data_IF_704233599199
#
_entry.id   IF_704233599199
#
_cell.length_a   1.000
_cell.length_b   1.000
_cell.length_c   1.000
_cell.angle_alpha   90.00
_cell.angle_beta   90.00
_cell.angle_gamma   90.00
#
_symmetry.space_group_name_H-M   'P 1'
#
loop_
_entity.id
_entity.type
_entity.pdbx_description
1 polymer ?
#
# COMPACT_ATOMS: atom_id res chain seq x y z
N UNK A 1 3.01 -4.28 63.03
CA UNK A 1 1.28 -4.55 62.44
C UNK A 1 1.82 -4.88 61.26
N UNK A 2 1.60 -6.37 60.72
CA UNK A 2 2.04 -6.97 59.08
C UNK A 2 0.50 -7.22 58.49
N UNK A 3 -0.15 -6.43 57.48
CA UNK A 3 -1.39 -7.24 56.72
C UNK A 3 -0.78 -7.88 55.57
N UNK A 4 -0.41 -8.93 55.67
CA UNK A 4 -0.30 -9.86 54.41
C UNK A 4 -1.91 -9.95 53.69
N UNK A 5 -1.49 -9.67 53.25
CA UNK A 5 -2.69 -9.63 51.58
C UNK A 5 -2.85 -11.16 51.12
N UNK A 6 -3.21 -11.72 51.57
CA UNK A 6 -3.44 -12.84 50.58
C UNK A 6 -4.20 -13.05 49.40
N UNK A 7 -4.01 -13.06 48.37
CA UNK A 7 -4.96 -12.90 47.71
C UNK A 7 -5.74 -14.35 47.53
N UNK A 8 -7.06 -14.12 47.22
CA UNK A 8 -8.22 -15.26 47.40
C UNK A 8 -8.15 -15.82 46.13
N UNK A 9 -7.78 -17.22 46.03
CA UNK A 9 -7.81 -18.11 45.01
C UNK A 9 -9.29 -17.87 44.49
N UNK A 10 -10.54 -17.40 44.97
CA UNK A 10 -11.70 -17.65 44.32
C UNK A 10 -12.42 -16.20 43.46
N UNK A 11 -10.86 -14.92 44.10
CA UNK A 11 -10.97 -13.82 42.87
C UNK A 11 -9.94 -14.33 41.62
N UNK A 12 -9.26 -14.66 41.56
CA UNK A 12 -8.36 -15.96 40.21
C UNK A 12 -9.16 -16.52 39.85
N UNK A 13 -10.25 -16.98 40.26
CA UNK A 13 -11.12 -17.89 39.23
C UNK A 13 -12.07 -17.04 38.70
N UNK A 14 -12.50 -15.93 39.18
CA UNK A 14 -13.51 -15.36 38.53
C UNK A 14 -12.95 -14.48 37.53
N UNK A 15 -11.72 -13.97 37.88
CA UNK A 15 -10.94 -13.00 36.49
C UNK A 15 -10.67 -13.93 35.14
N UNK A 16 -10.20 -15.19 35.49
CA UNK A 16 -10.38 -15.62 34.45
C UNK A 16 -11.64 -16.32 33.62
N UNK A 17 -12.82 -16.83 34.53
CA UNK A 17 -13.81 -16.79 33.77
C UNK A 17 -14.45 -15.65 32.76
N UNK A 18 -14.09 -14.46 33.15
CA UNK A 18 -14.45 -13.32 32.64
C UNK A 18 -13.68 -12.48 31.52
N UNK A 19 -12.64 -13.13 31.60
CA UNK A 19 -11.28 -13.31 30.72
C UNK A 19 -11.80 -14.14 29.36
N UNK A 20 -11.86 -15.17 29.35
CA UNK A 20 -12.45 -16.43 28.39
C UNK A 20 -13.85 -16.02 28.00
N UNK A 21 -14.99 -15.65 28.93
CA UNK A 21 -16.03 -15.34 28.46
C UNK A 21 -16.15 -13.88 27.19
N UNK A 22 -14.99 -12.91 27.63
CA UNK A 22 -14.45 -11.78 26.94
C UNK A 22 -14.01 -12.30 25.56
N UNK A 23 -12.99 -12.91 25.51
CA UNK A 23 -12.62 -13.77 24.50
C UNK A 23 -13.70 -14.66 23.75
N UNK A 24 -14.43 -14.82 24.55
CA UNK A 24 -15.43 -15.97 23.38
C UNK A 24 -16.45 -14.99 22.77
N UNK A 25 -16.95 -13.78 23.27
CA UNK A 25 -17.61 -12.76 22.71
C UNK A 25 -17.00 -11.85 21.69
N UNK A 26 -15.55 -11.86 22.18
CA UNK A 26 -14.71 -10.90 20.62
C UNK A 26 -14.83 -12.09 19.68
N UNK A 27 -14.41 -13.34 19.46
CA UNK A 27 -14.35 -14.00 18.50
C UNK A 27 -16.12 -14.49 17.83
N UNK A 28 -16.81 -14.26 18.76
CA UNK A 28 -18.17 -14.38 18.10
C UNK A 28 -18.51 -12.62 17.56
N UNK A 29 -18.57 -12.07 18.23
CA UNK A 29 -18.41 -10.66 17.29
C UNK A 29 -17.53 -10.82 15.95
N UNK A 30 -16.39 -11.02 16.30
CA UNK A 30 -15.47 -11.12 14.48
C UNK A 30 -16.33 -11.89 13.85
N UNK A 31 -16.71 -13.14 14.08
CA UNK A 31 -17.34 -13.95 13.04
C UNK A 31 -18.48 -13.34 12.65
N UNK A 32 -19.46 -13.14 13.39
CA UNK A 32 -20.51 -12.09 12.74
C UNK A 32 -20.23 -10.96 11.94
N UNK A 33 -18.78 -10.13 12.14
CA UNK A 33 -18.42 -9.24 10.56
C UNK A 33 -17.40 -9.66 10.29
N UNK A 34 -16.83 -10.80 9.90
CA UNK A 34 -16.02 -10.94 8.85
C UNK A 34 -16.16 -12.64 8.50
N UNK A 35 -17.00 -13.49 9.31
CA UNK A 35 -16.95 -15.02 8.60
C UNK A 35 -17.00 -15.15 7.54
N UNK A 36 -18.02 -14.42 6.67
CA UNK A 36 -18.21 -14.97 5.45
C UNK A 36 -16.95 -14.42 4.25
N UNK A 37 -15.66 -14.19 4.94
CA UNK A 37 -14.67 -14.01 4.10
C UNK A 37 -13.59 -15.16 4.28
N UNK A 38 -12.75 -15.61 3.37
CA UNK A 38 -12.08 -16.78 2.95
C UNK A 38 -11.31 -16.65 4.80
N UNK A 39 -10.96 -17.79 5.04
CA UNK A 39 -10.36 -18.04 6.69
C UNK A 39 -8.79 -18.65 5.86
N UNK A 40 -8.34 -19.07 4.48
CA UNK A 40 -6.89 -19.03 4.30
C UNK A 40 -6.04 -18.66 2.84
N UNK A 41 -4.88 -18.83 3.08
CA UNK A 41 -4.61 -17.96 2.01
C UNK A 41 -4.73 -18.07 0.62
N UNK A 42 -5.11 -19.99 0.46
CA UNK A 42 -5.61 -20.37 -0.47
C UNK A 42 -6.78 -20.25 -1.24
N UNK A 43 -7.89 -20.00 -0.45
CA UNK A 43 -8.96 -19.43 -0.52
C UNK A 43 -9.30 -17.76 -0.99
N UNK A 44 -8.14 -17.38 -0.17
CA UNK A 44 -8.08 -15.56 -0.25
C UNK A 44 -7.63 -15.13 -1.14
N UNK A 45 -6.38 -15.92 -2.13
CA UNK A 45 -5.67 -15.19 -3.31
C UNK A 45 -6.84 -15.27 -4.56
N UNK A 46 -7.53 -16.19 -4.87
CA UNK A 46 -8.21 -15.85 -6.11
C UNK A 46 -9.52 -14.65 -5.69
N UNK A 47 -9.83 -14.58 -4.48
CA UNK A 47 -10.78 -13.74 -3.83
C UNK A 47 -9.88 -12.37 -3.45
N UNK A 48 -8.77 -12.20 -3.72
CA UNK A 48 -8.40 -10.81 -3.49
C UNK A 48 -7.93 -10.14 -4.42
N UNK A 49 -7.77 -11.19 -5.91
CA UNK A 49 -7.50 -10.54 -7.01
C UNK A 49 -9.23 -10.36 -7.17
N UNK A 50 -9.82 -10.66 -7.28
CA UNK A 50 -11.15 -10.25 -7.77
C UNK A 50 -11.33 -8.86 -6.97
N UNK A 51 -11.15 -8.76 -5.65
CA UNK A 51 -11.28 -7.73 -5.01
C UNK A 51 -10.42 -6.33 -5.80
N UNK A 52 -9.07 -7.01 -6.09
CA UNK A 52 -8.16 -6.00 -7.13
C UNK A 52 -8.78 -5.22 -8.33
N UNK A 53 -9.57 -6.43 -9.06
CA UNK A 53 -9.95 -6.40 -10.06
C UNK A 53 -11.60 -5.19 -10.34
N UNK A 54 -12.47 -5.53 -9.16
CA UNK A 54 -13.05 -4.38 -8.56
C UNK A 54 -13.15 -2.88 -7.91
N UNK A 55 -11.46 -2.93 -6.89
CA UNK A 55 -11.65 -1.84 -7.22
C UNK A 55 -10.69 -1.13 -7.91
N UNK A 56 -10.45 -1.67 -9.06
CA UNK A 56 -9.84 -1.23 -10.29
C UNK A 56 -10.81 -0.51 -11.10
N UNK A 57 -12.02 -1.12 -11.55
CA UNK A 57 -13.17 -0.51 -12.34
C UNK A 57 -13.86 0.52 -11.17
N UNK A 58 -13.61 0.24 -10.12
CA UNK A 58 -14.21 1.66 -9.24
C UNK A 58 -13.78 2.70 -9.47
N UNK A 59 -12.13 3.04 -9.34
CA UNK A 59 -11.09 3.60 -9.42
C UNK A 59 -11.20 4.71 -11.01
N UNK A 60 -11.28 3.68 -11.54
CA UNK A 60 -11.43 4.14 -12.98
C UNK A 60 -12.95 4.84 -13.52
N UNK A 61 -13.88 4.01 -12.74
CA UNK A 61 -15.48 4.63 -13.06
C UNK A 61 -15.22 5.94 -11.78
N UNK A 62 -14.54 6.28 -11.23
CA UNK A 62 -14.52 7.75 -10.07
C UNK A 62 -15.26 7.62 -8.90
N UNK A 63 -15.98 6.14 -8.82
CA UNK A 63 -16.56 5.60 -7.66
C UNK A 63 -15.57 5.50 -6.59
N UNK A 64 -15.44 6.90 -5.57
CA UNK A 64 -14.44 6.67 -4.23
C UNK A 64 -15.53 6.02 -3.49
N UNK A 65 -16.73 5.89 -3.50
CA UNK A 65 -17.76 4.98 -2.44
C UNK A 65 -17.30 3.64 -2.08
N UNK A 66 -17.46 2.98 -3.75
CA UNK A 66 -17.18 1.44 -3.69
C UNK A 66 -15.62 0.95 -3.88
N UNK A 67 -14.78 2.30 -3.98
CA UNK A 67 -13.24 1.97 -4.12
C UNK A 67 -12.93 1.63 -2.24
N UNK A 68 -13.53 2.84 -1.15
CA UNK A 68 -13.34 2.82 -0.04
C UNK A 68 -13.53 1.56 0.52
N UNK A 69 -15.31 1.07 0.38
CA UNK A 69 -16.05 0.27 1.12
C UNK A 69 -15.03 -1.13 0.76
N UNK A 70 -14.58 -0.96 -0.78
CA UNK A 70 -13.18 -2.46 -0.85
C UNK A 70 -12.23 -2.77 -0.15
N UNK A 71 -11.78 -1.48 -0.02
CA UNK A 71 -10.30 -0.97 0.60
C UNK A 71 -10.20 -1.64 2.24
N UNK A 72 -11.87 -1.15 2.98
CA UNK A 72 -12.16 -1.98 4.14
C UNK A 72 -12.64 -3.37 4.07
N UNK A 73 -13.30 -3.95 3.36
CA UNK A 73 -13.34 -5.46 2.85
C UNK A 73 -12.32 -5.89 2.73
N UNK A 74 -11.00 -5.44 2.61
CA UNK A 74 -9.52 -6.00 2.17
C UNK A 74 -9.13 -6.09 3.78
N UNK A 75 -9.30 -5.29 4.20
CA UNK A 75 -8.80 -4.77 5.80
C UNK A 75 -9.01 -5.77 6.76
N UNK A 76 -10.64 -6.12 6.35
CA UNK A 76 -11.42 -7.68 7.41
C UNK A 76 -10.90 -8.62 6.52
N UNK A 77 -10.33 -8.67 5.63
CA UNK A 77 -9.82 -10.13 4.68
C UNK A 77 -8.46 -10.50 6.12
N UNK A 78 -7.83 -9.44 5.77
CA UNK A 78 -6.23 -9.43 6.63
C UNK A 78 -6.58 -9.68 8.09
N UNK A 79 -7.47 -9.48 8.83
CA UNK A 79 -7.96 -9.41 10.13
C UNK A 79 -8.69 -10.89 10.03
N UNK A 80 -9.42 -11.18 8.94
CA UNK A 80 -9.52 -12.62 8.79
C UNK A 80 -8.36 -13.53 8.98
N UNK A 81 -7.55 -13.40 8.08
CA UNK A 81 -6.57 -14.51 8.00
C UNK A 81 -5.50 -14.58 9.41
N UNK A 82 -5.53 -13.45 9.54
CA UNK A 82 -4.49 -13.36 10.99
C UNK A 82 -5.70 -13.20 11.91
N UNK A 83 -6.67 -14.30 12.09
CA UNK A 83 -7.10 -14.95 13.64
C UNK A 83 -7.84 -13.59 14.58
N UNK A 84 -8.05 -12.52 13.50
CA UNK A 84 -8.49 -11.28 14.60
C UNK A 84 -7.43 -10.21 14.88
N UNK A 85 -5.68 -10.46 14.06
CA UNK A 85 -5.30 -10.15 14.60
C UNK A 85 -4.60 -8.49 13.41
N UNK A 86 -4.24 -7.88 13.42
CA UNK A 86 -3.57 -6.87 12.41
C UNK A 86 -2.98 -7.77 11.55
N UNK A 87 -3.38 -8.19 10.21
CA UNK A 87 -2.30 -8.80 9.12
C UNK A 87 -1.50 -7.87 8.29
N UNK A 88 -1.49 -6.58 8.27
CA UNK A 88 -0.89 -5.88 6.99
C UNK A 88 0.29 -5.44 8.00
N UNK A 89 1.02 -5.15 6.99
CA UNK A 89 2.48 -4.00 7.44
C UNK A 89 2.96 -4.42 8.70
N UNK A 90 2.53 -5.68 8.57
CA UNK A 90 3.29 -6.86 9.86
C UNK A 90 4.33 -8.11 9.56
N UNK A 91 4.82 -7.18 9.18
CA UNK A 91 6.34 -8.47 8.29
C UNK A 91 5.59 -9.46 7.21
N UNK A 92 6.93 -9.71 6.32
CA UNK A 92 6.65 -10.95 5.11
C UNK A 92 5.84 -11.82 5.28
N UNK A 93 5.56 -12.89 6.40
CA UNK A 93 4.87 -13.52 6.99
C UNK A 93 3.58 -13.49 7.47
N UNK A 94 3.01 -11.77 7.43
CA UNK A 94 1.62 -11.59 7.71
C UNK A 94 0.62 -11.86 6.84
N UNK A 95 -0.73 -12.11 6.45
CA UNK A 95 -1.06 -12.96 5.42
C UNK A 95 -1.76 -11.63 4.76
N UNK A 96 -1.77 -10.22 4.65
CA UNK A 96 -1.84 -9.55 3.71
C UNK A 96 -0.81 -8.85 2.83
N UNK A 97 0.40 -9.11 3.76
CA UNK A 97 2.13 -9.07 3.27
C UNK A 97 2.13 -10.04 2.11
N UNK A 98 1.96 -11.10 1.98
CA UNK A 98 1.69 -12.60 1.08
C UNK A 98 0.91 -12.36 -0.03
N UNK A 99 -0.43 -11.89 0.48
CA UNK A 99 -1.56 -11.70 -0.54
C UNK A 99 -1.00 -10.66 -1.22
N UNK A 100 -0.26 -9.79 -0.94
CA UNK A 100 0.29 -8.44 -1.46
C UNK A 100 1.70 -8.57 -2.45
N UNK A 101 1.75 -9.49 -2.09
CA UNK A 101 3.06 -10.28 -2.66
C UNK A 101 3.08 -10.69 -3.65
N UNK A 102 1.74 -11.77 -3.73
CA UNK A 102 1.48 -13.24 -4.74
C UNK A 102 0.61 -12.40 -5.66
N UNK A 103 0.13 -11.13 -5.33
CA UNK A 103 -0.48 -10.45 -6.77
C UNK A 103 -0.26 -9.34 -6.87
N UNK A 104 1.59 -8.97 -6.45
CA UNK A 104 1.95 -7.98 -7.43
C UNK A 104 1.45 -8.03 -8.48
N UNK A 105 2.31 -6.49 -9.52
CA UNK A 105 2.36 -6.50 -10.73
C UNK A 105 3.50 -7.00 -10.77
N UNK A 106 3.88 -7.09 -12.10
CA UNK A 106 5.30 -7.79 -12.61
C UNK A 106 5.85 -6.62 -12.99
N UNK A 107 7.49 -6.38 -12.53
CA UNK A 107 8.30 -5.02 -12.30
C UNK A 107 8.30 -4.75 -13.50
N UNK A 108 8.05 -3.74 -13.89
CA UNK A 108 8.35 -2.43 -14.65
C UNK A 108 6.37 -2.20 -15.32
N UNK A 109 5.62 -3.26 -15.06
CA UNK A 109 4.41 -3.06 -15.70
C UNK A 109 3.69 -2.17 -14.72
N UNK A 110 2.74 -1.24 -15.42
CA UNK A 110 1.82 -0.04 -14.34
C UNK A 110 0.73 -1.12 -13.33
N UNK A 111 0.65 -1.17 -12.17
CA UNK A 111 0.02 -2.28 -11.62
C UNK A 111 -1.61 -1.39 -12.17
N UNK A 112 -2.78 -2.36 -11.82
CA UNK A 112 -3.90 -1.48 -11.18
C UNK A 112 -3.92 -1.02 -10.20
N UNK A 113 -5.41 -0.30 -10.27
CA UNK A 113 -5.42 0.07 -8.78
C UNK A 113 -5.90 -0.75 -7.90
N UNK A 114 -5.12 -0.60 -6.81
CA UNK A 114 -4.84 -1.56 -5.53
C UNK A 114 -4.06 -2.48 -5.71
N UNK A 115 -3.46 -2.61 -6.87
CA UNK A 115 -2.33 -3.49 -6.95
C UNK A 115 -0.77 -3.17 -6.11
N UNK A 116 -0.13 -4.10 -5.45
CA UNK A 116 1.22 -3.10 -5.35
C UNK A 116 1.95 -3.64 -6.87
N UNK A 117 3.20 -2.32 -7.35
CA UNK A 117 3.64 -2.70 -8.66
C UNK A 117 4.86 -1.30 -8.15
N UNK A 118 5.92 -2.18 -9.35
CA UNK A 118 7.18 -0.84 -9.40
C UNK A 118 7.42 -1.19 -11.28
N UNK A 119 7.66 0.29 -11.39
CA UNK A 119 7.42 0.76 -12.65
C UNK A 119 8.15 2.11 -13.18
N UNK A 120 8.81 2.34 -14.22
CA UNK A 120 9.29 3.14 -14.24
C UNK A 120 8.97 4.36 -15.25
N UNK A 121 8.74 5.52 -14.68
CA UNK A 121 7.73 7.10 -15.53
C UNK A 121 8.92 8.03 -15.75
N UNK A 122 8.47 8.45 -16.94
CA UNK A 122 9.39 9.75 -17.39
C UNK A 122 8.62 10.81 -17.07
N UNK A 123 8.65 11.79 -16.64
CA UNK A 123 8.10 12.98 -15.77
C UNK A 123 9.24 14.03 -15.73
N UNK A 124 8.46 15.13 -16.10
CA UNK A 124 9.43 16.79 -15.85
C UNK A 124 10.90 16.34 -16.08
N UNK A 125 10.81 15.98 -17.23
CA UNK A 125 12.55 15.56 -17.97
C UNK A 125 13.58 14.48 -16.80
N UNK A 126 12.99 13.62 -15.98
CA UNK A 126 13.86 12.57 -15.69
C UNK A 126 12.97 11.10 -15.72
N UNK A 127 13.66 10.51 -15.27
CA UNK A 127 13.15 8.88 -15.00
C UNK A 127 12.92 8.48 -13.57
N UNK A 128 12.07 7.96 -13.18
CA UNK A 128 11.26 7.90 -11.79
C UNK A 128 11.12 6.56 -12.03
N UNK A 129 12.15 5.91 -10.97
CA UNK A 129 11.17 4.39 -10.01
C UNK A 129 10.16 4.28 -9.17
N UNK A 130 8.65 4.08 -9.70
CA UNK A 130 7.60 4.57 -8.77
C UNK A 130 7.56 3.24 -8.05
N UNK A 131 7.05 3.07 -6.67
CA UNK A 131 7.07 1.65 -6.08
C UNK A 131 5.31 2.82 -5.52
N UNK A 132 4.47 2.09 -6.12
CA UNK A 132 3.30 2.28 -5.90
C UNK A 132 2.50 1.01 -4.84
N UNK A 133 1.64 1.42 -3.94
CA UNK A 133 1.16 0.59 -2.93
C UNK A 133 -0.40 0.34 -3.46
N UNK A 134 -0.18 -0.61 -3.07
CA UNK A 134 -1.69 -1.69 -2.95
C UNK A 134 -2.95 -1.05 -1.57
N UNK A 135 -4.06 -2.07 -2.26
CA UNK A 135 -5.34 -2.00 -0.91
C UNK A 135 -4.38 -2.12 0.51
N UNK A 136 -3.59 -2.98 0.93
CA UNK A 136 -3.04 -2.64 1.88
C UNK A 136 -1.66 -1.53 2.64
N UNK A 137 -1.47 -1.26 1.82
CA UNK A 137 -0.49 0.31 2.17
C UNK A 137 -0.95 1.11 3.06
N UNK A 138 0.21 1.96 3.74
CA UNK A 138 -0.23 2.52 4.74
C UNK A 138 -1.35 4.19 3.98
N UNK A 139 -2.34 3.88 4.58
CA UNK A 139 -3.44 5.14 4.28
C UNK A 139 -4.06 4.67 3.28
N UNK A 140 -3.93 2.96 2.92
CA UNK A 140 -4.97 3.19 1.97
C UNK A 140 -6.64 3.06 1.72
N UNK A 141 -6.87 2.76 3.55
CA UNK A 141 -8.24 3.09 3.54
C UNK A 141 -8.89 4.78 4.03
N UNK A 142 -8.28 5.34 4.28
CA UNK A 142 -8.76 6.84 4.53
C UNK A 142 -8.31 8.12 3.87
N UNK A 143 -7.28 7.74 2.51
CA UNK A 143 -7.09 8.18 1.33
C UNK A 143 -7.75 8.09 0.12
N UNK A 144 -8.20 9.26 -0.72
CA UNK A 144 -8.80 8.83 -1.76
C UNK A 144 -8.02 8.54 -3.03
N UNK A 145 -7.18 8.62 -3.12
CA UNK A 145 -5.83 8.09 -3.92
C UNK A 145 -4.88 7.44 -3.19
N UNK A 146 -4.51 6.01 -3.47
CA UNK A 146 -3.35 5.17 -3.02
C UNK A 146 -1.89 6.02 -2.89
N UNK A 147 -1.61 5.84 -2.15
CA UNK A 147 0.38 6.35 -2.05
C UNK A 147 1.08 5.44 -2.88
N UNK A 148 2.51 6.35 -3.01
CA UNK A 148 3.49 6.04 -3.82
C UNK A 148 4.90 6.27 -3.44
N UNK A 149 5.72 5.92 -3.78
CA UNK A 149 7.45 6.44 -3.02
C UNK A 149 7.81 6.47 -4.85
N UNK A 150 8.85 7.83 -4.95
CA UNK A 150 9.21 7.91 -6.39
C UNK A 150 10.93 7.83 -5.91
N UNK A 151 11.68 7.34 -6.72
CA UNK A 151 12.87 6.70 -6.45
C UNK A 151 14.01 7.16 -7.28
N UNK A 152 15.19 7.85 -7.65
CA UNK A 152 16.00 8.23 -8.66
C UNK A 152 16.33 6.50 -9.20
N UNK A 153 16.68 6.88 -10.76
CA UNK A 153 17.03 6.06 -11.44
C UNK A 153 18.33 6.31 -11.77
N UNK A 154 18.48 7.82 -12.09
CA UNK A 154 19.88 8.25 -12.80
C UNK A 154 19.99 9.38 -11.66
N UNK A 155 21.08 8.60 -11.19
CA UNK A 155 21.81 8.66 -9.81
C UNK A 155 23.06 10.26 -9.90
N UNK A 156 23.34 10.35 -10.86
CA UNK A 156 23.82 11.38 -11.49
C UNK A 156 23.55 12.97 -12.39
N UNK A 157 22.12 12.70 -12.26
CA UNK A 157 20.91 13.76 -12.42
C UNK A 157 20.30 14.45 -11.17
N UNK A 158 19.70 15.79 -11.74
CA UNK A 158 18.67 15.90 -10.28
C UNK A 158 17.54 15.28 -10.23
N UNK A 159 16.91 15.57 -8.86
CA UNK A 159 15.69 14.50 -8.58
C UNK A 159 14.84 15.30 -7.91
N UNK A 160 13.66 14.74 -7.33
CA UNK A 160 12.53 15.61 -6.95
C UNK A 160 13.26 15.67 -5.17
N UNK A 161 14.28 14.98 -4.88
CA UNK A 161 15.12 15.34 -3.41
C UNK A 161 16.24 15.41 -2.96
N UNK A 162 16.99 15.37 -2.28
CA UNK A 162 18.25 15.54 -2.01
C UNK A 162 18.52 14.07 -1.81
N UNK A 163 18.14 13.02 -1.06
CA UNK A 163 18.33 11.95 -1.22
C UNK A 163 17.71 10.66 -2.25
N UNK A 164 17.74 11.32 -3.23
CA UNK A 164 17.43 10.91 -4.39
C UNK A 164 15.80 10.00 -4.37
N UNK A 165 15.19 9.78 -2.92
CA UNK A 165 13.76 9.40 -3.00
C UNK A 165 12.83 10.09 -2.29
N UNK A 166 11.61 10.10 -2.47
CA UNK A 166 10.46 11.00 -2.32
C UNK A 166 9.37 10.17 -2.15
N UNK A 167 8.38 10.42 -1.12
CA UNK A 167 7.24 9.66 -1.19
C UNK A 167 5.88 10.45 -1.13
N UNK A 168 4.95 10.08 -1.96
CA UNK A 168 3.70 10.93 -1.97
C UNK A 168 2.72 10.05 -1.33
N UNK A 169 2.07 10.55 -0.26
CA UNK A 169 1.01 10.25 0.73
C UNK A 169 -0.03 11.41 1.00
N UNK A 170 -1.34 11.07 1.35
CA UNK A 170 -2.19 11.79 1.80
C UNK A 170 -2.89 12.75 0.74
N UNK A 171 -3.18 12.12 -0.84
CA UNK A 171 -3.63 12.71 -1.82
C UNK A 171 -5.24 12.88 -1.77
N UNK A 172 -5.67 14.05 -1.26
CA UNK A 172 -7.08 13.70 -0.82
C UNK A 172 -7.83 14.66 -2.11
N UNK A 173 -7.85 14.14 -3.26
CA UNK A 173 -8.84 14.97 -4.24
C UNK A 173 -10.05 14.27 -4.71
N UNK A 174 -11.23 15.00 -5.58
CA UNK A 174 -11.73 14.28 -5.91
C UNK A 174 -11.56 12.68 -7.28
N UNK A 175 -11.91 11.74 -7.08
CA UNK A 175 -11.98 11.07 -8.68
C UNK A 175 -12.13 11.40 -9.32
N UNK A 176 -11.25 11.02 -10.31
CA UNK A 176 -11.36 11.81 -11.74
C UNK A 176 -11.41 9.89 -12.61
N UNK A 177 -12.71 10.33 -13.55
CA UNK A 177 -12.92 8.96 -14.10
C UNK A 177 -11.67 9.14 -15.00
N UNK A 178 -11.45 7.44 -15.23
CA UNK A 178 -10.26 7.18 -16.51
C UNK A 178 -9.06 7.37 -16.17
N UNK A 179 -8.63 7.86 -14.58
CA UNK A 179 -6.91 8.01 -14.30
C UNK A 179 -6.51 6.91 -13.98
N UNK A 180 -5.53 6.68 -14.60
CA UNK A 180 -4.64 5.58 -14.17
C UNK A 180 -3.89 5.44 -13.58
N UNK A 181 -3.25 4.58 -12.52
CA UNK A 181 -1.76 4.73 -11.63
C UNK A 181 -0.41 5.62 -12.24
N UNK A 182 -0.33 5.39 -13.50
CA UNK A 182 0.97 6.18 -13.95
C UNK A 182 0.46 7.59 -14.46
N UNK A 183 -1.12 7.67 -14.64
CA UNK A 183 -1.20 9.30 -15.36
C UNK A 183 -1.51 9.54 -13.57
N UNK A 184 -2.19 9.23 -12.72
CA UNK A 184 -1.68 9.73 -10.82
C UNK A 184 -0.19 10.68 -10.96
N UNK A 185 0.89 9.21 -10.85
CA UNK A 185 1.68 9.16 -10.41
C UNK A 185 2.56 10.26 -11.54
N UNK A 186 1.92 10.36 -12.56
CA UNK A 186 2.36 11.91 -13.02
C UNK A 186 2.20 13.19 -12.80
N UNK A 187 0.83 13.55 -12.83
CA UNK A 187 0.15 14.50 -12.22
C UNK A 187 0.51 14.78 -10.88
N UNK A 188 0.87 13.98 -9.93
CA UNK A 188 1.46 14.35 -8.35
C UNK A 188 2.47 14.70 -8.60
N UNK A 189 3.55 13.99 -9.06
CA UNK A 189 4.84 14.43 -9.24
C UNK A 189 4.74 15.47 -10.50
N UNK A 190 4.46 15.93 -11.21
CA UNK A 190 4.29 17.07 -12.02
C UNK A 190 3.93 18.43 -11.56
N UNK A 191 2.68 18.00 -10.30
CA UNK A 191 2.59 19.13 -9.51
C UNK A 191 3.59 19.53 -8.49
N UNK A 192 4.05 18.60 -7.94
CA UNK A 192 5.11 18.71 -7.44
C UNK A 192 6.33 19.54 -7.44
N UNK A 193 7.19 19.16 -8.89
CA UNK A 193 7.51 19.83 -9.55
C UNK A 193 7.41 21.26 -9.46
N UNK A 194 6.36 21.49 -10.32
CA UNK A 194 6.07 23.04 -10.49
C UNK A 194 5.65 23.88 -9.03
N UNK A 195 5.21 23.41 -8.21
CA UNK A 195 4.51 24.19 -6.90
C UNK A 195 5.94 24.25 -5.84
N UNK A 196 5.97 22.73 -5.43
CA UNK A 196 6.67 22.95 -4.05
C UNK A 196 8.55 23.38 -4.60
N UNK A 197 8.88 22.27 -5.68
CA UNK A 197 9.85 22.84 -6.65
C UNK A 197 10.66 24.16 -7.18
N UNK A 198 9.37 24.65 -7.73
CA UNK A 198 9.15 25.92 -8.43
C UNK A 198 10.05 25.61 -9.66
N UNK A 199 9.65 24.83 -10.29
CA UNK A 199 10.14 23.74 -12.00
C UNK A 199 11.69 23.84 -11.55
N UNK A 200 12.44 23.51 -10.28
CA UNK A 200 13.73 23.04 -10.19
C UNK A 200 14.00 21.88 -9.51
N UNK A 201 14.18 20.89 -10.08
CA UNK A 201 15.19 19.65 -9.53
C UNK A 201 16.12 19.99 -8.78
N UNK A 202 16.60 18.85 -7.61
CA UNK A 202 17.31 19.07 -6.39
C UNK A 202 18.69 18.26 -6.92
N UNK A 203 19.67 18.53 -6.71
CA UNK A 203 20.72 17.75 -7.01
C UNK A 203 20.90 16.60 -5.84
N UNK A 204 21.32 15.44 -6.02
CA UNK A 204 21.39 13.90 -5.26
C UNK A 204 22.82 13.94 -4.74
N UNK A 205 22.85 14.08 -3.53
CA UNK A 205 24.22 14.34 -2.45
C UNK A 205 24.94 12.69 -3.11
N UNK A 206 26.35 12.61 -2.82
CA UNK A 206 26.92 11.70 -3.07
C UNK A 206 26.56 10.48 -2.21
N UNK A 207 26.34 10.98 -0.87
CA UNK A 207 26.33 9.54 0.32
C UNK A 207 25.03 9.13 0.45
N UNK A 208 24.44 9.22 -0.75
CA UNK A 208 22.59 8.45 -0.52
C UNK A 208 22.84 8.26 -2.19
N UNK A 209 24.16 8.15 -2.80
CA UNK A 209 24.19 7.22 -4.30
C UNK A 209 24.40 5.67 -3.73
N UNK A 210 23.94 4.55 -4.35
CA UNK A 210 23.67 3.32 -4.18
C UNK A 210 25.60 2.70 -4.67
N UNK A 211 25.89 2.22 -3.77
CA UNK A 211 27.06 1.75 -4.30
C UNK A 211 26.95 -0.10 -4.41
N UNK A 212 25.82 -0.16 -4.76
CA UNK A 212 25.55 -1.28 -5.27
C UNK A 212 24.48 -1.40 -6.12
N UNK A 213 24.83 -2.55 -7.17
CA UNK A 213 24.17 -2.56 -8.52
C UNK A 213 22.64 -3.36 -8.44
N UNK A 214 22.38 -3.53 -7.33
CA UNK A 214 21.36 -4.03 -6.78
C UNK A 214 19.98 -2.83 -7.12
N UNK A 215 20.07 -1.81 -6.60
CA UNK A 215 19.47 -0.49 -7.32
C UNK A 215 19.77 0.00 -8.36
N UNK A 216 20.62 -0.16 -8.82
CA UNK A 216 20.19 -0.14 -10.85
C UNK A 216 19.26 -0.33 -11.00
N UNK A 217 18.51 0.58 -12.11
CA UNK A 217 17.37 -0.17 -12.64
C UNK A 217 17.28 -1.34 -13.22
N UNK A 218 15.99 -2.17 -13.42
CA UNK A 218 16.58 -3.28 -13.67
C UNK A 218 16.51 -3.37 -15.61
N UNK A 219 17.76 -4.32 -15.99
CA UNK A 219 18.12 -4.59 -17.31
C UNK A 219 16.94 -4.75 -18.24
N UNK A 220 16.71 -3.78 -18.82
CA UNK A 220 15.26 -3.97 -20.33
C UNK A 220 14.83 -3.16 -20.39
N UNK A 221 15.21 -1.67 -19.18
CA UNK A 221 14.26 -0.35 -19.42
C UNK A 221 15.28 0.67 -20.47
N UNK A 222 14.93 0.10 -21.84
CA UNK A 222 15.68 0.54 -22.95
C UNK A 222 16.20 2.22 -22.76
N UNK A 223 17.05 2.94 -23.17
CA UNK A 223 17.30 4.07 -23.35
C UNK A 223 16.44 4.72 -24.88
N UNK A 224 15.87 3.55 -25.96
CA UNK A 224 15.21 3.96 -26.94
C UNK A 224 13.73 3.96 -27.01
N UNK A 225 13.08 4.39 -26.14
CA UNK A 225 11.43 4.31 -26.49
C UNK A 225 10.74 5.42 -26.25
N UNK A 226 11.29 6.37 -27.06
CA UNK A 226 10.07 7.58 -27.12
C UNK A 226 8.94 7.18 -28.49
N UNK A 227 8.02 6.75 -27.78
CA UNK A 227 6.88 7.27 -28.43
C UNK A 227 6.07 8.40 -27.71
N UNK A 228 5.97 9.42 -28.42
CA UNK A 228 4.90 10.97 -28.09
C UNK A 228 3.40 10.24 -28.20
N UNK A 229 3.02 9.91 -27.27
CA UNK A 229 1.56 9.71 -27.91
C UNK A 229 0.50 11.15 -27.29
N UNK A 230 0.87 12.26 -28.02
CA UNK A 230 -0.24 12.88 -28.24
C UNK A 230 -1.64 12.96 -27.40
N UNK A 231 -2.20 12.61 -26.03
CA UNK A 231 -3.74 13.39 -25.85
C UNK A 231 -3.90 14.10 -25.03
#
# INVERSE_FOLDING_TARGET
MKRRSATDPNQLGFDLLLAETDKANQAAALNRAIGHLPSSLEAALPYYRDFIARHHAAMLAGDGKTAIALREEAGHLALRLNHGEPGILAGPDAPGCQLADLTAAEPGTVPSWGQQGEFILKVAGIRVLINMSGLFGIGARFMTYLSFSARAVDWDQPFLSEPGYRSFMGTNAPLVPGFTPAGFARAVIGNHVATTLKGKLVAITQQYRPTDARWAAPPGSDRTAGTDIDL
#
